data_IF_928778655818
#
_entry.id   IF_928778655818
#
_cell.length_a   1.000
_cell.length_b   1.000
_cell.length_c   1.000
_cell.angle_alpha   90.00
_cell.angle_beta   90.00
_cell.angle_gamma   90.00
#
_symmetry.space_group_name_H-M   'P 1'
#
loop_
_entity.id
_entity.type
_entity.pdbx_description
1 polymer ?
#
# COMPACT_ATOMS: atom_id res chain seq x y z
N UNK A 1 12.28 -37.38 -7.05
CA UNK A 1 11.25 -38.13 -5.98
C UNK A 1 11.55 -36.57 -5.25
N UNK A 2 10.67 -35.68 -5.30
CA UNK A 2 11.15 -34.40 -4.27
C UNK A 2 9.86 -33.92 -4.70
N UNK A 3 9.45 -33.14 -3.75
CA UNK A 3 7.96 -32.45 -3.78
C UNK A 3 8.32 -30.71 -4.15
N UNK A 4 7.80 -30.15 -5.08
CA UNK A 4 8.14 -28.75 -5.83
C UNK A 4 6.88 -28.16 -5.20
N UNK A 5 6.31 -26.92 -4.46
CA UNK A 5 5.32 -26.43 -4.05
C UNK A 5 5.19 -25.31 -5.34
N UNK A 6 3.92 -24.87 -5.82
CA UNK A 6 3.45 -24.49 -6.54
C UNK A 6 3.35 -22.88 -6.67
N UNK A 7 5.08 -22.51 -6.23
CA UNK A 7 5.49 -21.06 -5.98
C UNK A 7 6.07 -20.30 -7.13
N UNK A 8 6.31 -20.87 -8.22
CA UNK A 8 6.62 -20.42 -9.73
C UNK A 8 6.23 -19.24 -9.67
N UNK A 9 4.79 -18.86 -9.48
CA UNK A 9 4.17 -17.66 -9.95
C UNK A 9 4.66 -16.25 -8.85
N UNK A 10 4.95 -16.47 -8.36
CA UNK A 10 5.22 -15.45 -6.77
C UNK A 10 6.96 -15.34 -6.61
N UNK A 11 8.01 -15.92 -7.57
CA UNK A 11 9.32 -15.93 -7.24
C UNK A 11 10.00 -14.61 -7.94
N UNK A 12 10.51 -13.96 -6.74
CA UNK A 12 11.17 -12.49 -6.64
C UNK A 12 9.94 -11.31 -6.45
N UNK A 13 9.16 -11.88 -5.73
CA UNK A 13 8.25 -11.44 -5.40
C UNK A 13 7.27 -11.43 -4.16
N UNK A 14 7.28 -12.94 -3.60
CA UNK A 14 7.40 -13.35 -2.35
C UNK A 14 8.49 -13.93 -1.69
N UNK A 15 8.97 -14.17 -0.48
CA UNK A 15 10.24 -14.48 -0.15
C UNK A 15 10.15 -16.01 0.09
N UNK A 16 11.05 -16.67 -0.61
CA UNK A 16 10.43 -18.44 -0.47
C UNK A 16 12.21 -18.97 -0.52
N UNK A 17 12.57 -20.01 0.13
CA UNK A 17 13.51 -20.56 -0.03
C UNK A 17 13.80 -21.65 -0.78
N UNK A 18 15.12 -21.74 -0.45
CA UNK A 18 15.77 -22.59 -1.65
C UNK A 18 15.07 -23.57 -1.89
N UNK A 19 14.82 -23.94 -1.38
CA UNK A 19 13.53 -25.46 -2.26
C UNK A 19 11.97 -24.95 -2.55
N UNK A 20 11.76 -23.76 -2.75
CA UNK A 20 10.75 -22.60 -3.20
C UNK A 20 9.68 -22.73 -2.21
N UNK A 21 9.61 -23.06 -1.13
CA UNK A 21 8.71 -22.73 -0.24
C UNK A 21 8.65 -21.81 0.70
N UNK A 22 6.78 -20.96 0.71
CA UNK A 22 7.30 -19.72 1.24
C UNK A 22 7.70 -19.39 3.12
N UNK A 23 8.34 -18.42 3.39
CA UNK A 23 8.91 -18.22 4.59
C UNK A 23 8.49 -17.12 4.87
N UNK A 24 7.05 -17.44 5.97
CA UNK A 24 6.49 -16.68 6.61
C UNK A 24 7.14 -15.37 7.28
N UNK A 25 6.87 -14.10 7.62
CA UNK A 25 7.90 -13.32 8.31
C UNK A 25 7.01 -13.30 10.02
N UNK A 26 6.22 -13.40 10.11
CA UNK A 26 4.72 -13.46 11.52
C UNK A 26 3.86 -14.53 11.18
N UNK A 27 3.39 -15.45 11.78
CA UNK A 27 2.63 -16.69 11.74
C UNK A 27 2.07 -16.94 10.11
N UNK A 28 1.22 -16.34 9.50
CA UNK A 28 0.63 -16.65 8.40
C UNK A 28 1.32 -15.56 7.26
N UNK A 29 1.79 -14.41 7.85
CA UNK A 29 1.97 -13.17 7.16
C UNK A 29 3.05 -13.47 5.57
N UNK A 30 3.27 -12.90 4.76
CA UNK A 30 4.65 -12.95 4.05
C UNK A 30 4.77 -11.63 4.11
N UNK A 31 6.39 -11.38 3.22
CA UNK A 31 7.08 -10.17 2.88
C UNK A 31 6.38 -8.47 2.38
N UNK A 32 5.04 -9.35 2.27
CA UNK A 32 4.07 -8.10 1.58
C UNK A 32 3.06 -8.14 2.19
N UNK A 33 2.25 -7.15 2.76
CA UNK A 33 1.42 -6.42 3.91
C UNK A 33 0.11 -7.17 2.92
N UNK A 34 -0.95 -7.43 3.73
CA UNK A 34 -1.89 -8.43 2.93
C UNK A 34 -1.96 -9.50 2.45
N UNK A 35 -0.64 -10.28 2.23
CA UNK A 35 -0.54 -11.48 1.52
C UNK A 35 -0.29 -12.41 2.51
N UNK A 36 -0.85 -13.68 2.98
CA UNK A 36 -0.89 -14.57 3.38
C UNK A 36 -0.75 -15.92 2.96
N UNK A 37 -0.18 -16.79 3.67
CA UNK A 37 0.50 -18.01 2.84
C UNK A 37 0.17 -19.69 3.93
N UNK A 38 -0.61 -20.29 3.66
CA UNK A 38 -0.64 -21.49 4.41
C UNK A 38 -1.08 -22.66 3.74
N UNK A 39 -0.28 -23.96 4.56
CA UNK A 39 -0.37 -25.19 4.08
C UNK A 39 1.06 -25.66 3.37
N UNK A 40 0.85 -26.76 2.06
CA UNK A 40 1.98 -27.08 1.75
C UNK A 40 2.90 -26.62 1.05
N UNK A 41 2.67 -25.20 0.66
CA UNK A 41 3.32 -24.27 0.16
C UNK A 41 4.26 -23.54 1.24
N UNK A 42 3.87 -23.32 2.48
CA UNK A 42 4.98 -23.13 3.76
C UNK A 42 5.43 -24.33 4.44
N UNK A 43 4.64 -25.19 4.21
CA UNK A 43 5.15 -26.71 4.98
C UNK A 43 6.13 -27.67 4.73
N UNK A 44 6.84 -27.58 4.67
CA UNK A 44 7.99 -28.57 4.28
C UNK A 44 8.09 -29.78 4.99
N UNK A 45 7.32 -30.05 6.14
CA UNK A 45 7.59 -31.11 6.89
C UNK A 45 6.83 -32.30 7.43
N UNK A 46 5.26 -31.45 7.19
CA UNK A 46 4.22 -32.09 8.16
C UNK A 46 3.71 -32.87 6.58
N UNK A 47 2.66 -31.76 5.73
CA UNK A 47 2.29 -32.17 4.71
C UNK A 47 1.48 -32.86 4.64
N UNK A 48 0.48 -32.43 6.15
CA UNK A 48 -0.96 -33.10 6.18
C UNK A 48 -1.71 -32.23 5.37
N UNK A 49 -3.07 -33.16 5.09
CA UNK A 49 -4.53 -32.78 5.05
C UNK A 49 -4.68 -31.88 6.38
N UNK A 50 -4.79 -32.26 7.47
CA UNK A 50 -5.49 -31.67 8.72
C UNK A 50 -4.32 -30.67 9.25
N UNK A 51 -2.89 -30.35 8.54
CA UNK A 51 -2.40 -29.24 9.28
C UNK A 51 -2.29 -27.95 7.87
N UNK A 52 -2.68 -28.49 7.10
CA UNK A 52 -2.87 -27.26 5.97
C UNK A 52 -4.40 -26.81 6.12
N UNK A 53 -5.58 -27.82 7.09
CA UNK A 53 -6.46 -27.19 7.16
C UNK A 53 -6.54 -25.87 8.34
N UNK A 54 -5.40 -26.33 9.55
CA UNK A 54 -4.80 -25.70 10.35
C UNK A 54 -4.53 -23.86 10.58
N UNK A 55 -3.58 -24.10 9.58
CA UNK A 55 -2.62 -23.08 8.73
C UNK A 55 -3.86 -22.22 7.97
N UNK A 56 -4.78 -22.86 7.32
CA UNK A 56 -5.66 -22.12 6.22
C UNK A 56 -6.70 -21.29 7.12
N UNK A 57 -7.43 -21.96 8.66
CA UNK A 57 -7.78 -21.37 9.69
C UNK A 57 -7.44 -20.23 10.47
N UNK A 58 -5.90 -20.34 10.62
CA UNK A 58 -4.86 -19.29 11.16
C UNK A 58 -4.83 -17.88 10.00
N UNK A 59 -4.60 -18.25 8.92
CA UNK A 59 -4.70 -17.73 7.69
C UNK A 59 -5.37 -17.06 7.45
N UNK A 60 -7.08 -17.24 7.59
CA UNK A 60 -8.26 -17.12 7.82
C UNK A 60 -8.50 -15.39 8.76
N UNK A 61 -8.19 -15.87 10.04
CA UNK A 61 -8.05 -14.94 11.07
C UNK A 61 -7.10 -13.52 10.73
N UNK A 62 -6.30 -14.10 10.58
CA UNK A 62 -5.16 -12.79 10.37
C UNK A 62 -5.44 -12.08 9.33
N UNK A 63 -6.03 -12.84 7.84
CA UNK A 63 -6.55 -12.05 7.04
C UNK A 63 -7.76 -10.98 7.48
N UNK A 64 -8.71 -11.77 8.11
CA UNK A 64 -9.91 -10.79 9.12
C UNK A 64 -9.51 -9.38 9.65
N UNK A 65 -8.39 -9.61 10.65
CA UNK A 65 -7.80 -9.07 11.60
C UNK A 65 -6.89 -7.96 10.50
N UNK A 66 -6.36 -8.20 9.48
CA UNK A 66 -5.65 -7.29 8.81
C UNK A 66 -6.78 -5.77 7.78
N UNK A 67 -7.80 -7.06 7.75
CA UNK A 67 -9.04 -6.13 6.66
C UNK A 67 -9.67 -5.31 7.76
N UNK A 68 -10.04 -5.62 9.29
CA UNK A 68 -10.69 -4.83 10.30
C UNK A 68 -9.47 -3.51 10.33
N UNK A 69 -8.34 -4.03 11.00
CA UNK A 69 -7.14 -2.33 10.98
C UNK A 69 -7.54 -1.60 9.35
N UNK A 70 -7.16 -2.18 8.34
CA UNK A 70 -7.38 -1.15 7.21
C UNK A 70 -8.59 -0.69 7.13
N UNK A 71 -10.20 -1.18 7.44
CA UNK A 71 -11.40 -0.16 7.36
C UNK A 71 -11.04 0.45 8.56
N UNK A 72 -10.35 0.51 9.81
CA UNK A 72 -10.04 1.57 11.00
C UNK A 72 -9.14 2.67 10.69
N UNK A 73 -8.12 2.41 9.22
CA UNK A 73 -7.72 3.60 9.14
C UNK A 73 -7.89 3.99 7.91
N UNK A 74 -8.70 3.58 6.96
CA UNK A 74 -9.25 4.68 5.70
C UNK A 74 -10.62 5.21 6.66
N UNK A 75 -11.29 4.99 8.11
CA UNK A 75 -12.07 6.05 8.53
C UNK A 75 -11.33 6.93 9.39
N UNK A 76 -9.97 6.66 10.01
CA UNK A 76 -9.78 7.99 10.49
C UNK A 76 -9.17 8.87 9.48
N UNK A 77 -8.94 8.51 8.01
CA UNK A 77 -8.48 9.50 7.09
C UNK A 77 -9.51 10.33 6.99
N UNK A 78 -10.79 9.74 6.68
CA UNK A 78 -12.30 10.38 6.08
C UNK A 78 -12.60 11.40 7.14
N UNK A 79 -12.74 11.22 8.59
CA UNK A 79 -12.52 11.90 9.94
C UNK A 79 -11.61 13.47 9.75
N UNK A 80 -10.53 12.95 9.06
CA UNK A 80 -9.69 14.04 9.15
C UNK A 80 -9.86 15.22 8.02
N UNK A 81 -10.69 14.81 7.22
CA UNK A 81 -11.36 15.97 6.29
C UNK A 81 -12.42 16.24 6.19
N UNK A 82 -13.06 15.76 7.22
CA UNK A 82 -14.44 16.83 7.74
C UNK A 82 -14.34 17.45 9.28
N UNK A 83 -13.20 17.41 9.39
CA UNK A 83 -12.68 18.12 10.72
C UNK A 83 -11.82 19.69 10.14
N UNK A 84 -11.58 19.38 9.33
CA UNK A 84 -10.97 20.75 8.18
C UNK A 84 -12.26 21.51 7.51
N UNK A 85 -13.08 21.92 8.79
CA UNK A 85 -13.95 22.96 8.20
C UNK A 85 -12.96 23.75 7.36
N UNK A 86 -13.33 24.32 6.35
CA UNK A 86 -13.15 25.52 5.34
C UNK A 86 -13.78 26.74 6.30
N UNK A 87 -12.84 27.54 7.11
CA UNK A 87 -12.93 28.28 7.34
C UNK A 87 -14.11 29.68 6.98
N UNK A 88 -14.81 30.02 6.56
CA UNK A 88 -15.20 30.66 5.76
C UNK A 88 -14.44 32.04 5.56
N UNK A 89 -13.86 31.51 4.65
CA UNK A 89 -12.94 33.31 4.18
C UNK A 89 -13.65 34.39 5.03
N UNK A 90 -12.99 34.80 5.87
CA UNK A 90 -13.63 35.70 6.89
C UNK A 90 -14.00 36.24 5.70
N UNK A 91 -14.67 37.68 5.28
CA UNK A 91 -15.11 37.87 4.07
C UNK A 91 -14.76 39.74 4.38
N UNK A 92 -13.03 39.66 4.44
CA UNK A 92 -12.96 40.89 4.32
C UNK A 92 -12.77 41.64 2.90
N UNK A 93 -14.21 42.58 3.38
CA UNK A 93 -14.35 43.24 2.42
C UNK A 93 -13.23 44.62 1.68
N UNK A 94 -12.46 44.33 0.93
CA UNK A 94 -11.23 44.74 0.28
C UNK A 94 -11.33 44.57 -0.94
N UNK A 95 -12.20 45.69 -1.37
CA UNK A 95 -12.39 46.52 -2.50
C UNK A 95 -11.06 46.07 -3.08
N UNK A 96 -11.09 45.88 -4.51
CA UNK A 96 -10.29 45.98 -5.35
C UNK A 96 -9.83 45.02 -6.23
N UNK A 97 -10.29 44.36 -7.40
CA UNK A 97 -9.65 44.04 -8.85
C UNK A 97 -8.22 43.86 -8.52
N UNK A 98 -7.48 42.39 -8.33
CA UNK A 98 -6.39 41.89 -8.41
C UNK A 98 -6.28 40.55 -9.04
N UNK A 99 -5.69 40.78 -10.14
CA UNK A 99 -4.84 39.89 -11.21
C UNK A 99 -4.26 39.05 -10.32
N UNK A 100 -3.91 37.53 -10.40
CA UNK A 100 -2.28 36.77 -9.62
C UNK A 100 -1.44 37.66 -9.87
N UNK A 101 -0.49 38.12 -8.89
CA UNK A 101 0.46 38.69 -9.46
C UNK A 101 1.57 37.57 -9.16
N UNK A 102 1.96 37.42 -10.43
CA UNK A 102 3.17 36.50 -10.58
C UNK A 102 4.26 37.43 -9.89
N UNK A 103 5.15 36.50 -8.81
CA UNK A 103 6.32 37.18 -8.50
C UNK A 103 7.23 37.47 -9.70
N UNK A 104 8.38 38.79 -9.40
CA UNK A 104 9.17 38.55 -10.85
C UNK A 104 10.11 38.13 -11.06
N UNK A 105 10.78 36.93 -9.66
CA UNK A 105 11.49 35.89 -10.38
C UNK A 105 10.51 34.62 -11.19
N UNK A 106 9.63 34.40 -11.14
CA UNK A 106 8.91 33.46 -11.78
C UNK A 106 8.84 33.58 -13.42
N UNK A 107 8.95 35.27 -13.40
CA UNK A 107 8.26 35.92 -14.77
C UNK A 107 9.62 35.20 -15.96
N UNK A 108 10.85 35.79 -15.07
CA UNK A 108 11.85 35.44 -16.01
C UNK A 108 12.16 34.35 -16.21
N UNK A 109 11.98 32.73 -15.53
CA UNK A 109 12.03 31.69 -15.83
C UNK A 109 11.03 31.27 -17.00
N UNK A 110 10.21 31.24 -16.92
CA UNK A 110 9.41 31.21 -18.02
C UNK A 110 9.57 31.70 -19.19
N UNK A 111 9.64 33.05 -19.18
CA UNK A 111 10.40 33.59 -20.08
C UNK A 111 11.93 32.86 -21.13
N UNK A 112 12.65 32.47 -20.18
CA UNK A 112 13.64 31.84 -20.96
C UNK A 112 14.03 30.28 -21.32
N UNK A 113 12.92 29.49 -20.32
CA UNK A 113 12.29 28.45 -21.24
C UNK A 113 11.43 28.34 -22.51
N UNK A 114 10.62 29.33 -22.41
CA UNK A 114 9.78 29.82 -23.80
C UNK A 114 10.77 30.17 -24.87
N UNK A 115 11.97 30.54 -24.51
CA UNK A 115 12.71 30.92 -26.12
C UNK A 115 13.65 29.58 -26.29
N UNK A 116 13.82 29.02 -25.35
CA UNK A 116 14.59 27.73 -25.85
C UNK A 116 13.93 26.52 -26.52
N UNK A 117 12.57 26.54 -26.02
CA UNK A 117 11.61 25.70 -27.14
C UNK A 117 11.28 26.12 -28.28
N UNK A 118 11.69 27.49 -28.55
CA UNK A 118 11.70 27.94 -30.38
C UNK A 118 12.75 28.55 -31.24
N UNK A 119 13.89 27.97 -30.75
CA UNK A 119 15.64 27.83 -31.50
C UNK A 119 15.13 26.13 -31.92
#
# INVERSE_FOLDING_TARGET
MGHKPNTDLFKGVIDTDKAGYIVPSEFTTTNIPGVFAAGDVTDHRYRQAVTAAGDGCRAAIDVERWLEAQAEAERSTEGNEAGQERRPLRMNRTRNNEKPILTAGKMAELRRESRELRA
#
